data_IF_261650012980
#
_entry.id   IF_261650012980
#
_cell.length_a   1.000
_cell.length_b   1.000
_cell.length_c   1.000
_cell.angle_alpha   90.00
_cell.angle_beta   90.00
_cell.angle_gamma   90.00
#
_symmetry.space_group_name_H-M   'P 1'
#
loop_
_entity.id
_entity.type
_entity.pdbx_description
1 polymer ?
#
# COMPACT_ATOMS: atom_id res chain seq x y z
N UNK A 1 -11.75 27.57 -37.63
CA UNK A 1 -11.99 26.67 -38.12
C UNK A 1 -10.98 26.33 -36.56
N UNK A 2 -11.36 25.94 -35.81
CA UNK A 2 -10.19 25.26 -35.15
C UNK A 2 -9.73 24.00 -35.44
N UNK A 3 -8.36 24.20 -35.65
CA UNK A 3 -7.57 22.89 -36.09
C UNK A 3 -7.27 22.01 -34.54
N UNK A 4 -8.08 20.97 -34.79
CA UNK A 4 -7.42 19.67 -33.85
C UNK A 4 -6.50 19.54 -33.33
N UNK A 5 -5.88 20.02 -32.53
CA UNK A 5 -4.23 19.43 -32.21
C UNK A 5 -4.12 18.23 -31.82
N UNK A 6 -3.54 17.04 -32.54
CA UNK A 6 -3.15 16.26 -32.66
C UNK A 6 -2.61 15.61 -31.11
N UNK A 7 -3.15 15.10 -29.76
CA UNK A 7 -2.93 14.79 -28.65
C UNK A 7 -2.56 13.74 -28.04
N UNK A 8 -1.79 12.67 -29.50
CA UNK A 8 -1.31 11.37 -29.09
C UNK A 8 -0.17 11.51 -28.49
N UNK A 9 0.92 12.46 -29.04
CA UNK A 9 2.22 12.16 -28.50
C UNK A 9 2.38 13.50 -27.62
N UNK A 10 2.42 12.75 -26.07
CA UNK A 10 3.67 12.88 -25.15
C UNK A 10 3.38 11.16 -24.27
N UNK A 11 2.54 10.47 -23.96
CA UNK A 11 2.16 9.37 -23.23
C UNK A 11 3.25 8.12 -23.44
N UNK A 12 3.58 8.12 -24.33
CA UNK A 12 4.98 7.22 -24.64
C UNK A 12 5.82 6.99 -24.44
N UNK A 13 6.57 8.88 -24.16
CA UNK A 13 7.56 8.58 -23.89
C UNK A 13 8.12 8.78 -22.19
N UNK A 14 6.96 8.94 -21.33
CA UNK A 14 7.17 9.18 -19.86
C UNK A 14 7.23 7.59 -19.46
N UNK A 15 6.37 6.46 -19.80
CA UNK A 15 5.99 5.13 -19.77
C UNK A 15 7.53 4.36 -20.34
N UNK A 16 7.84 4.58 -21.16
CA UNK A 16 9.16 4.06 -21.76
C UNK A 16 10.54 4.54 -20.57
N UNK A 17 10.31 6.22 -20.26
CA UNK A 17 11.37 6.33 -19.61
C UNK A 17 11.23 5.69 -17.82
N UNK A 18 9.83 5.22 -17.56
CA UNK A 18 10.07 4.24 -16.08
C UNK A 18 10.35 2.51 -16.44
N UNK A 19 10.02 2.15 -17.55
CA UNK A 19 10.82 0.83 -18.15
C UNK A 19 11.59 0.98 -18.53
N UNK A 20 12.74 1.56 -18.68
CA UNK A 20 14.08 1.61 -18.72
C UNK A 20 15.00 2.04 -17.64
N UNK A 21 15.70 1.75 -16.65
CA UNK A 21 16.28 1.98 -15.38
C UNK A 21 17.05 3.78 -15.90
N UNK A 22 17.75 3.80 -17.00
CA UNK A 22 18.40 5.67 -17.76
C UNK A 22 17.69 6.36 -17.99
N UNK A 23 16.28 6.46 -17.58
CA UNK A 23 15.59 7.87 -18.42
C UNK A 23 15.03 9.14 -17.69
N UNK A 24 15.44 8.82 -15.98
CA UNK A 24 15.04 9.35 -15.16
C UNK A 24 14.29 10.66 -15.22
N UNK A 25 15.00 11.66 -16.02
CA UNK A 25 14.67 13.02 -16.22
C UNK A 25 13.10 13.14 -16.70
N UNK A 26 12.78 12.31 -17.84
CA UNK A 26 11.38 12.54 -18.48
C UNK A 26 10.73 12.07 -17.10
N UNK A 27 11.15 11.46 -16.17
CA UNK A 27 9.80 10.47 -15.21
C UNK A 27 9.48 11.99 -14.24
N UNK A 28 10.86 12.44 -13.56
CA UNK A 28 10.40 14.05 -13.08
C UNK A 28 9.51 14.88 -13.52
N UNK A 29 9.80 15.21 -14.77
CA UNK A 29 9.21 16.29 -15.60
C UNK A 29 7.64 16.17 -16.00
N UNK A 30 7.43 14.74 -15.54
CA UNK A 30 5.84 14.50 -16.13
C UNK A 30 4.87 13.97 -15.08
N UNK A 31 5.54 14.18 -13.75
CA UNK A 31 4.73 14.58 -12.50
C UNK A 31 4.51 15.51 -12.01
N UNK A 32 3.30 16.21 -12.72
CA UNK A 32 2.79 17.17 -11.91
C UNK A 32 1.97 16.86 -10.98
N UNK A 33 2.50 17.18 -9.80
CA UNK A 33 1.51 17.14 -8.34
C UNK A 33 0.62 17.61 -8.28
N UNK A 34 -0.55 17.33 -7.87
CA UNK A 34 -2.01 17.65 -7.23
C UNK A 34 -1.55 19.02 -6.37
N UNK A 35 -2.40 19.81 -6.62
CA UNK A 35 -1.88 21.72 -6.16
C UNK A 35 -1.10 21.48 -4.74
N UNK A 36 -1.81 20.08 -3.39
CA UNK A 36 -0.77 19.51 -2.10
C UNK A 36 -1.06 18.42 -2.21
N UNK A 37 -0.19 17.43 -2.52
CA UNK A 37 -0.16 16.30 -2.73
C UNK A 37 -0.03 16.02 -0.67
N UNK A 38 0.08 16.67 0.54
CA UNK A 38 0.15 15.73 1.57
C UNK A 38 -1.21 16.51 1.98
N UNK A 39 -2.20 17.29 1.59
CA UNK A 39 -3.25 17.67 1.91
C UNK A 39 -4.23 16.41 1.51
N UNK A 40 -4.18 15.90 -0.16
CA UNK A 40 -4.59 14.64 -0.26
C UNK A 40 -4.74 13.58 0.50
N UNK A 41 -3.24 13.76 0.57
CA UNK A 41 -2.44 12.25 1.66
C UNK A 41 -3.18 12.40 2.64
N UNK A 42 -3.67 13.19 3.69
CA UNK A 42 -3.89 13.42 4.80
C UNK A 42 -5.16 13.28 4.67
N UNK A 43 -6.49 13.78 3.86
CA UNK A 43 -7.33 13.65 4.07
C UNK A 43 -7.54 12.01 3.82
N UNK A 44 -7.00 10.97 2.92
CA UNK A 44 -7.32 10.13 2.86
C UNK A 44 -7.28 9.08 3.90
N UNK A 45 -5.65 9.38 4.37
CA UNK A 45 -5.90 8.70 5.78
C UNK A 45 -6.94 9.01 6.83
N UNK A 46 -6.88 10.01 6.75
CA UNK A 46 -8.35 10.46 7.71
C UNK A 46 -9.89 10.04 7.31
N UNK A 47 -9.98 9.76 5.83
CA UNK A 47 -11.61 9.67 5.98
C UNK A 47 -11.38 7.93 5.93
N UNK A 48 -10.01 7.14 5.98
CA UNK A 48 -9.95 5.70 7.03
C UNK A 48 -10.04 5.22 8.03
N UNK A 49 -9.74 6.55 8.81
CA UNK A 49 -10.48 6.11 10.58
C UNK A 49 -11.94 5.50 10.77
N UNK A 50 -12.04 5.14 11.84
CA UNK A 50 -12.82 4.63 12.51
C UNK A 50 -13.51 6.12 12.85
N UNK A 51 -14.97 6.44 13.02
CA UNK A 51 -16.50 7.11 13.31
C UNK A 51 -15.41 7.68 14.53
N UNK A 52 -15.30 9.21 14.53
CA UNK A 52 -14.55 9.76 16.50
C UNK A 52 -13.44 9.80 16.40
N UNK A 53 -12.62 8.63 15.68
CA UNK A 53 -10.93 8.64 16.12
C UNK A 53 -10.37 10.13 15.65
N UNK A 54 -9.51 10.46 16.39
CA UNK A 54 -8.99 11.82 16.65
C UNK A 54 -8.31 12.12 15.05
N UNK A 55 -8.37 13.19 14.52
CA UNK A 55 -7.73 13.38 13.23
C UNK A 55 -6.64 13.36 13.14
N UNK A 56 -5.40 12.34 12.62
CA UNK A 56 -4.04 12.38 12.14
C UNK A 56 -3.74 13.36 11.25
N UNK A 57 -2.25 14.18 11.56
CA UNK A 57 -1.56 14.99 10.82
C UNK A 57 -0.10 14.32 10.64
N UNK A 58 -0.18 14.97 8.80
CA UNK A 58 0.68 14.33 8.11
C UNK A 58 1.86 15.02 8.62
N UNK A 59 3.08 14.64 9.34
CA UNK A 59 4.35 15.25 9.84
C UNK A 59 5.55 15.28 9.00
N UNK A 60 5.67 13.76 8.06
CA UNK A 60 6.40 13.97 6.59
C UNK A 60 5.66 13.39 5.46
N UNK A 61 6.01 13.28 4.75
CA UNK A 61 5.66 12.75 3.24
C UNK A 61 6.74 11.99 2.35
N UNK A 62 6.86 11.12 1.75
CA UNK A 62 7.69 10.27 1.03
C UNK A 62 6.90 9.66 -0.28
N UNK A 63 7.35 9.58 -0.45
CA UNK A 63 6.56 9.24 -2.24
C UNK A 63 7.92 8.21 -2.83
N UNK A 64 7.26 6.84 -2.85
CA UNK A 64 7.94 5.72 -3.56
C UNK A 64 7.10 5.00 -4.63
N UNK A 65 8.28 4.77 -5.41
CA UNK A 65 8.18 3.72 -7.20
C UNK A 65 8.46 2.45 -6.55
N UNK A 66 6.88 1.12 -6.55
CA UNK A 66 6.95 -0.25 -6.39
C UNK A 66 6.96 -0.87 -7.68
N UNK A 67 8.09 -1.15 -8.24
CA UNK A 67 8.07 -2.44 -9.05
C UNK A 67 8.51 -3.87 -9.21
N UNK A 68 7.84 -4.38 -9.77
CA UNK A 68 8.39 -5.74 -10.44
C UNK A 68 9.03 -5.63 -11.59
N UNK A 69 10.42 -6.60 -11.36
CA UNK A 69 11.41 -6.58 -12.89
C UNK A 69 11.98 -8.24 -12.97
N UNK A 70 11.76 -8.82 -14.47
CA UNK A 70 12.31 -9.80 -14.82
C UNK A 70 13.22 -9.45 -15.71
N UNK A 71 14.00 -10.36 -15.77
CA UNK A 71 15.18 -10.62 -17.37
C UNK A 71 14.78 -11.33 -18.25
N UNK A 72 14.45 -10.58 -19.20
CA UNK A 72 14.07 -11.55 -20.75
C UNK A 72 14.89 -11.11 -21.75
N UNK A 73 15.16 -11.74 -23.07
CA UNK A 73 16.15 -12.14 -23.64
C UNK A 73 14.98 -11.53 -24.78
N UNK A 74 15.29 -10.05 -25.43
CA UNK A 74 14.63 -9.69 -26.70
C UNK A 74 15.05 -9.48 -27.81
N UNK A 75 15.94 -10.06 -27.84
CA UNK A 75 17.09 -10.29 -28.96
C UNK A 75 18.40 -9.87 -29.25
N UNK A 76 18.51 -8.83 -28.24
CA UNK A 76 19.57 -7.81 -28.07
C UNK A 76 20.19 -8.61 -26.94
N UNK A 77 20.14 -9.50 -26.34
CA UNK A 77 20.29 -10.16 -25.18
C UNK A 77 19.66 -10.08 -23.96
N UNK A 78 20.17 -10.64 -22.42
CA UNK A 78 19.37 -10.15 -21.43
C UNK A 78 19.02 -8.97 -20.90
N UNK A 79 17.96 -8.27 -21.34
CA UNK A 79 17.32 -7.12 -20.55
C UNK A 79 16.77 -7.06 -19.24
N UNK A 80 17.00 -6.05 -18.48
CA UNK A 80 15.85 -6.34 -17.07
C UNK A 80 14.44 -5.69 -18.08
N UNK A 81 13.40 -6.11 -17.86
CA UNK A 81 12.10 -5.54 -18.04
C UNK A 81 11.32 -5.31 -17.04
N UNK A 82 10.14 -4.32 -16.67
CA UNK A 82 9.07 -4.43 -15.76
C UNK A 82 7.87 -5.36 -16.18
N UNK A 83 7.71 -6.13 -15.27
CA UNK A 83 6.68 -7.42 -15.14
C UNK A 83 5.25 -7.10 -14.05
N UNK A 84 4.63 -6.06 -14.63
CA UNK A 84 3.55 -5.92 -13.59
C UNK A 84 2.96 -4.70 -13.75
N UNK A 85 2.28 -3.83 -13.70
CA UNK A 85 1.72 -2.73 -13.24
C UNK A 85 2.69 -1.94 -11.94
N UNK A 86 3.43 -1.19 -12.39
CA UNK A 86 4.16 -0.39 -11.08
C UNK A 86 3.26 0.62 -10.12
N UNK A 87 3.31 0.68 -9.16
CA UNK A 87 2.50 1.25 -7.55
C UNK A 87 3.53 2.50 -7.46
N UNK A 88 2.84 3.67 -7.05
CA UNK A 88 3.06 4.64 -6.15
C UNK A 88 2.83 4.88 -4.74
N UNK A 89 3.58 4.38 -3.69
CA UNK A 89 3.45 4.38 -2.31
C UNK A 89 3.80 5.65 -1.50
N UNK A 90 2.95 6.44 -1.01
CA UNK A 90 3.10 7.43 -0.01
C UNK A 90 2.92 7.35 0.94
N UNK A 91 4.03 7.75 1.67
CA UNK A 91 4.51 7.35 2.87
C UNK A 91 4.34 8.57 4.06
N UNK A 92 3.37 8.46 4.86
CA UNK A 92 3.01 9.51 5.56
C UNK A 92 3.58 9.23 7.47
N UNK A 93 4.52 9.72 7.80
CA UNK A 93 4.52 9.80 9.10
C UNK A 93 3.43 10.96 9.86
N UNK A 94 2.62 10.09 10.48
CA UNK A 94 1.63 10.55 11.29
C UNK A 94 1.31 10.67 12.93
N UNK A 95 2.36 10.33 13.41
CA UNK A 95 2.96 10.52 15.13
C UNK A 95 2.72 9.52 15.69
N UNK A 96 2.17 7.97 15.30
CA UNK A 96 1.83 6.58 15.50
C UNK A 96 3.21 5.84 15.52
N UNK A 97 3.00 4.59 16.02
CA UNK A 97 4.37 3.55 15.87
C UNK A 97 4.58 3.03 14.66
N UNK A 98 3.66 3.40 13.60
CA UNK A 98 3.53 3.00 12.54
C UNK A 98 3.21 3.63 11.80
N UNK A 99 3.88 3.99 10.15
CA UNK A 99 3.91 5.05 9.22
C UNK A 99 2.18 4.41 8.40
N UNK A 100 1.43 5.41 8.23
CA UNK A 100 0.60 5.18 7.43
C UNK A 100 0.97 5.64 5.55
N UNK A 101 0.57 4.31 4.88
CA UNK A 101 0.60 4.24 3.48
C UNK A 101 -0.22 4.40 2.57
N UNK A 102 -0.33 5.29 1.88
CA UNK A 102 -1.46 5.35 0.37
C UNK A 102 -0.96 4.68 -0.61
N UNK A 103 -1.33 3.58 -1.10
CA UNK A 103 -1.01 2.94 -2.45
C UNK A 103 -1.68 3.10 -3.24
N UNK A 104 -1.02 3.54 -4.62
CA UNK A 104 -1.84 3.61 -5.87
C UNK A 104 -1.20 2.71 -7.16
N UNK A 105 -2.06 2.36 -7.30
CA UNK A 105 -1.33 1.20 -9.32
C UNK A 105 -2.05 2.27 -9.80
N UNK A 106 -0.85 1.61 -10.85
CA UNK A 106 -0.86 2.56 -12.31
C UNK A 106 -1.43 1.87 -13.18
N UNK A 107 -2.68 2.55 -13.18
CA UNK A 107 -4.37 1.72 -13.86
C UNK A 107 -3.81 2.41 -15.35
N UNK A 108 -4.05 1.32 -16.15
CA UNK A 108 -3.85 1.63 -17.86
C UNK A 108 -4.04 3.21 -18.58
N UNK A 109 -3.09 3.33 -18.18
CA UNK A 109 -3.16 4.64 -19.70
C UNK A 109 -3.79 6.05 -18.77
N UNK A 110 -3.07 6.18 -17.99
CA UNK A 110 -3.15 7.75 -16.98
C UNK A 110 -1.82 8.15 -17.05
N UNK A 111 -1.34 9.13 -18.13
CA UNK A 111 0.08 8.89 -18.97
C UNK A 111 0.43 10.45 -18.01
N UNK A 112 1.59 10.21 -17.92
CA UNK A 112 2.08 11.51 -17.29
C UNK A 112 2.28 12.77 -17.92
N UNK A 113 1.72 13.63 -16.96
CA UNK A 113 1.03 14.85 -17.40
C UNK A 113 -0.26 14.93 -17.40
N UNK A 114 -1.24 13.97 -17.15
CA UNK A 114 -2.71 14.29 -17.09
C UNK A 114 -2.12 14.83 -15.86
N UNK A 115 -3.49 15.94 -15.42
CA UNK A 115 -3.72 16.94 -14.44
C UNK A 115 -4.21 16.09 -12.82
N UNK A 116 -4.52 15.26 -13.17
CA UNK A 116 -5.61 14.77 -11.84
C UNK A 116 -4.36 13.07 -11.41
N UNK A 117 -3.33 13.43 -11.64
CA UNK A 117 -2.25 12.39 -11.30
C UNK A 117 -1.80 12.91 -10.05
N UNK A 118 -1.16 12.12 -9.05
CA UNK A 118 -2.36 10.73 -9.10
C UNK A 118 -3.83 10.76 -9.00
N UNK A 119 -4.55 9.61 -9.34
CA UNK A 119 -6.19 10.11 -9.10
C UNK A 119 -6.03 8.93 -8.05
N UNK A 120 -6.63 9.44 -6.71
CA UNK A 120 -6.44 8.79 -5.76
C UNK A 120 -7.94 7.61 -5.34
N UNK A 121 -9.00 7.90 -6.66
CA UNK A 121 -10.25 7.08 -6.70
C UNK A 121 -10.18 5.56 -6.08
N UNK A 122 -8.76 4.78 -6.25
CA UNK A 122 -8.71 3.42 -6.29
C UNK A 122 -7.20 3.34 -5.28
N UNK A 123 -6.95 4.51 -4.03
CA UNK A 123 -6.07 4.64 -3.48
C UNK A 123 -6.61 3.41 -2.51
N UNK A 124 -5.48 2.68 -1.95
CA UNK A 124 -5.59 1.73 -0.67
C UNK A 124 -4.59 1.97 0.47
N UNK A 125 -5.17 2.27 1.61
CA UNK A 125 -4.86 2.48 2.87
C UNK A 125 -3.87 1.04 3.06
N UNK A 126 -2.60 1.55 3.72
CA UNK A 126 -1.58 0.72 4.15
C UNK A 126 -1.07 0.93 4.80
N UNK A 127 -0.21 0.06 6.09
CA UNK A 127 0.13 0.48 7.10
C UNK A 127 1.98 0.12 6.91
N UNK A 128 2.88 1.13 7.32
CA UNK A 128 3.99 0.85 6.78
C UNK A 128 4.92 0.55 8.21
N UNK A 129 5.38 -0.37 8.25
CA UNK A 129 6.30 -0.17 9.75
C UNK A 129 7.75 -0.16 9.83
N UNK A 130 8.15 0.49 8.87
CA UNK A 130 9.37 1.20 8.16
C UNK A 130 9.57 1.44 6.74
N UNK A 131 11.00 2.39 6.51
CA UNK A 131 10.82 2.90 5.36
C UNK A 131 12.15 1.22 4.04
N UNK A 132 12.48 0.49 5.04
CA UNK A 132 12.86 -0.61 4.50
C UNK A 132 12.43 -1.20 3.01
N UNK A 133 13.18 -1.40 2.04
CA UNK A 133 12.44 -2.17 0.98
C UNK A 133 11.29 -3.20 0.89
N UNK A 134 11.78 -3.81 1.54
CA UNK A 134 10.96 -5.16 1.91
C UNK A 134 9.69 -4.80 2.76
N UNK A 135 9.57 -3.87 3.16
CA UNK A 135 8.24 -3.15 4.18
C UNK A 135 7.52 -2.05 3.19
N UNK A 136 7.92 -1.67 2.45
CA UNK A 136 7.56 -0.58 1.07
C UNK A 136 6.70 -1.37 -0.10
N UNK A 137 7.62 -2.74 -0.17
CA UNK A 137 7.31 -3.88 -1.57
C UNK A 137 6.20 -4.53 -0.74
N UNK A 138 5.78 -5.36 0.61
CA UNK A 138 4.99 -5.92 1.06
C UNK A 138 4.30 -5.45 2.33
N UNK A 139 3.69 -4.13 1.91
CA UNK A 139 2.82 -3.43 2.96
C UNK A 139 2.21 -4.06 3.85
N UNK A 140 1.65 -4.15 5.10
CA UNK A 140 0.31 -4.40 5.74
C UNK A 140 -0.86 -3.71 5.25
N UNK A 141 -1.92 -4.47 5.39
CA UNK A 141 -3.39 -3.81 5.20
C UNK A 141 -3.83 -3.02 6.39
N UNK A 142 -4.26 -1.84 6.42
CA UNK A 142 -4.35 -0.89 7.01
C UNK A 142 -5.83 -1.28 7.84
N UNK A 143 -5.37 -1.57 9.12
CA UNK A 143 -7.04 -2.05 9.92
C UNK A 143 -7.31 -3.26 9.77
N UNK A 144 -6.38 -4.62 9.26
CA UNK A 144 -6.81 -5.77 9.05
C UNK A 144 -5.70 -6.56 10.26
N UNK A 145 -6.49 -7.68 10.90
CA UNK A 145 -5.40 -8.69 11.23
C UNK A 145 -5.78 -9.78 11.12
N UNK A 146 -4.72 -11.56 11.31
CA UNK A 146 -5.38 -12.34 11.16
C UNK A 146 -4.90 -13.26 12.55
N UNK A 147 -5.05 -14.16 12.61
CA UNK A 147 -4.69 -15.14 13.87
C UNK A 147 -5.24 -16.07 13.77
N UNK A 148 -5.15 -17.36 14.94
CA UNK A 148 -5.23 -18.69 15.18
C UNK A 148 -6.24 -18.94 16.73
N UNK A 149 -7.11 -19.96 16.56
CA UNK A 149 -7.29 -19.67 17.75
C UNK A 149 -7.33 -21.81 18.23
N UNK A 150 -6.91 -22.09 19.74
CA UNK A 150 -7.15 -23.39 19.80
C UNK A 150 -8.00 -24.39 19.21
N UNK A 151 -8.03 -25.57 19.07
CA UNK A 151 -8.39 -26.54 18.45
C UNK A 151 -9.65 -26.72 19.69
N UNK A 152 -11.02 -26.88 19.46
CA UNK A 152 -12.42 -26.84 20.53
C UNK A 152 -12.61 -25.32 21.09
N UNK A 153 -12.12 -24.48 20.97
CA UNK A 153 -12.97 -23.59 21.46
C UNK A 153 -13.99 -23.19 20.44
N UNK A 154 -15.05 -22.56 21.33
CA UNK A 154 -15.74 -22.25 20.68
C UNK A 154 -16.24 -21.10 20.28
N UNK A 155 -16.25 -20.46 18.87
CA UNK A 155 -16.68 -19.94 17.97
C UNK A 155 -16.87 -18.37 18.20
N UNK A 156 -18.26 -19.11 18.86
CA UNK A 156 -19.51 -17.51 19.51
C UNK A 156 -18.42 -16.85 20.95
N UNK A 157 -17.89 -17.83 21.30
CA UNK A 157 -17.63 -17.20 22.62
C UNK A 157 -16.08 -16.80 22.41
N UNK A 158 -15.40 -16.90 21.60
CA UNK A 158 -13.76 -16.36 20.95
C UNK A 158 -14.67 -15.43 20.61
N UNK A 159 -15.45 -14.87 19.20
CA UNK A 159 -15.95 -14.07 18.73
C UNK A 159 -16.14 -12.75 19.71
N UNK A 160 -16.80 -13.09 20.69
CA UNK A 160 -17.14 -12.10 20.81
C UNK A 160 -16.25 -11.70 22.70
N UNK A 161 -15.41 -12.64 22.46
CA UNK A 161 -14.34 -12.05 23.38
C UNK A 161 -12.99 -11.17 23.09
N UNK A 162 -12.86 -11.82 21.76
CA UNK A 162 -12.12 -10.97 20.24
C UNK A 162 -13.08 -9.58 20.62
N UNK A 163 -14.19 -9.35 19.93
CA UNK A 163 -14.83 -7.88 19.87
C UNK A 163 -14.91 -7.13 20.87
N UNK A 164 -14.71 -7.86 22.05
CA UNK A 164 -14.76 -7.30 23.66
C UNK A 164 -13.53 -6.21 23.99
N UNK A 165 -12.36 -6.36 23.34
CA UNK A 165 -11.25 -5.95 23.12
C UNK A 165 -10.99 -4.68 22.40
N UNK A 166 -10.61 -4.39 21.70
CA UNK A 166 -10.75 -3.64 20.09
C UNK A 166 -10.49 -4.00 18.75
N UNK A 167 -10.73 -4.97 18.71
CA UNK A 167 -11.11 -5.54 17.52
C UNK A 167 -12.54 -5.54 16.99
N UNK A 168 -12.93 -5.86 15.50
CA UNK A 168 -14.46 -5.86 15.38
C UNK A 168 -14.70 -6.42 13.64
N UNK A 169 -15.27 -6.63 13.40
CA UNK A 169 -15.93 -7.54 12.01
C UNK A 169 -15.20 -8.55 12.01
N UNK A 170 -14.84 -9.45 13.30
CA UNK A 170 -14.53 -10.77 13.43
C UNK A 170 -15.16 -11.93 12.71
N UNK A 171 -14.24 -12.84 11.98
CA UNK A 171 -14.69 -13.69 11.36
C UNK A 171 -13.44 -14.96 11.52
N UNK A 172 -14.65 -16.26 12.15
CA UNK A 172 -13.60 -17.53 12.67
C UNK A 172 -14.22 -18.23 11.51
N UNK A 173 -13.33 -19.52 11.14
CA UNK A 173 -13.49 -20.66 9.64
C UNK A 173 -12.54 -21.59 10.45
N UNK A 174 -12.68 -22.20 11.19
CA UNK A 174 -12.03 -23.55 11.52
C UNK A 174 -11.62 -22.95 12.80
N UNK A 175 -9.77 -23.04 12.86
CA UNK A 175 -8.91 -22.49 13.77
C UNK A 175 -8.73 -21.11 13.04
N UNK A 176 -8.99 -20.44 11.88
CA UNK A 176 -8.43 -19.54 11.59
C UNK A 176 -9.24 -18.25 12.09
N UNK A 177 -9.26 -17.27 12.13
CA UNK A 177 -9.68 -15.57 12.84
C UNK A 177 -8.84 -14.90 11.78
N UNK A 178 -9.87 -14.00 11.78
CA UNK A 178 -9.76 -12.61 10.83
C UNK A 178 -10.51 -11.46 11.59
N UNK A 179 -10.05 -10.58 11.37
CA UNK A 179 -10.96 -9.12 12.16
C UNK A 179 -10.07 -7.79 11.77
N UNK A 180 -10.57 -6.76 11.61
CA UNK A 180 -10.40 -5.46 11.62
C UNK A 180 -9.98 -4.98 13.03
N UNK A 181 -9.43 -3.84 12.75
CA UNK A 181 -9.04 -2.92 14.18
C UNK A 181 -8.81 -1.22 13.74
N UNK A 182 -8.40 -0.79 14.89
CA UNK A 182 -7.95 0.78 13.90
C UNK A 182 -6.88 0.73 13.36
N UNK A 183 -7.00 1.25 11.88
CA UNK A 183 -5.83 1.16 11.19
C UNK A 183 -4.69 2.38 12.07
N UNK A 184 -3.25 1.75 11.64
CA UNK A 184 -1.69 1.82 12.06
C UNK A 184 -1.74 1.25 13.56
N UNK A 185 -2.73 0.90 14.08
CA UNK A 185 -2.44 0.46 15.68
C UNK A 185 -2.36 -1.21 15.43
N UNK A 186 -2.01 -1.60 14.30
CA UNK A 186 -2.67 -3.37 14.45
C UNK A 186 -1.53 -4.40 15.36
N UNK A 187 -0.52 -4.23 15.20
CA UNK A 187 0.73 -4.45 16.24
C UNK A 187 0.10 -4.42 17.63
N UNK A 188 -0.05 -3.21 17.87
CA UNK A 188 -0.55 -3.00 19.33
C UNK A 188 -1.62 -3.66 19.59
N UNK A 189 -2.57 -4.11 18.75
CA UNK A 189 -3.84 -4.69 18.79
C UNK A 189 -3.82 -6.02 19.03
N UNK A 190 -3.12 -6.39 18.02
CA UNK A 190 -2.36 -8.12 18.30
C UNK A 190 -1.60 -8.28 19.39
N UNK A 191 -0.89 -7.43 20.03
CA UNK A 191 -0.32 -7.79 21.33
C UNK A 191 -1.46 -7.71 22.46
N UNK A 192 -2.36 -6.45 22.43
CA UNK A 192 -3.58 -6.70 23.23
C UNK A 192 -4.06 -8.05 23.18
N UNK A 193 -4.43 -8.59 21.91
CA UNK A 193 -5.70 -9.68 22.26
C UNK A 193 -4.75 -10.87 22.63
N UNK A 194 -3.08 -11.63 21.74
CA UNK A 194 -2.86 -12.33 22.33
C UNK A 194 -2.21 -12.42 23.65
N UNK A 195 -2.15 -11.04 24.95
CA UNK A 195 -1.87 -11.10 26.18
C UNK A 195 -3.46 -11.06 26.63
N UNK A 196 -4.80 -10.45 26.33
CA UNK A 196 -5.76 -10.72 26.39
C UNK A 196 -6.43 -12.12 26.70
N UNK A 197 -6.28 -12.64 25.94
CA UNK A 197 -7.06 -14.38 25.41
C UNK A 197 -6.22 -15.25 25.16
N UNK A 198 -6.35 -16.40 26.25
CA UNK A 198 -5.67 -17.69 26.37
C UNK A 198 -5.92 -18.42 25.52
N UNK A 199 -6.69 -18.56 24.61
CA UNK A 199 -7.39 -19.15 23.80
C UNK A 199 -6.79 -19.27 22.40
N UNK A 200 -6.02 -18.00 22.07
CA UNK A 200 -5.59 -17.52 20.79
C UNK A 200 -4.49 -17.89 21.01
N UNK A 201 -3.69 -18.69 19.79
CA UNK A 201 -2.18 -18.87 19.48
C UNK A 201 -1.20 -17.78 19.08
N UNK A 202 -1.47 -16.99 18.20
CA UNK A 202 -1.33 -15.55 17.91
C UNK A 202 -2.19 -14.69 17.33
N UNK A 203 -1.50 -13.35 17.03
CA UNK A 203 -2.43 -12.61 15.93
C UNK A 203 -1.53 -11.64 15.76
N UNK A 204 -1.59 -11.80 14.37
CA UNK A 204 -0.26 -10.79 13.90
C UNK A 204 -1.05 -9.74 12.13
N UNK A 205 -0.78 -8.48 11.79
CA UNK A 205 -1.81 -7.85 11.23
C UNK A 205 -0.85 -8.79 9.72
N UNK A 206 -2.51 -8.30 8.94
CA UNK A 206 -2.57 -8.86 7.73
C UNK A 206 -1.42 -8.07 6.62
N UNK A 207 -1.15 -8.81 6.25
CA UNK A 207 -0.14 -8.01 5.03
C UNK A 207 -0.52 -8.34 3.21
N UNK A 208 -0.09 -7.62 2.38
CA UNK A 208 -0.01 -7.94 1.28
C UNK A 208 1.04 -9.03 0.97
N UNK A 209 0.33 -10.02 0.08
CA UNK A 209 0.47 -11.10 -0.36
C UNK A 209 1.20 -10.53 -1.91
N UNK A 210 2.48 -10.98 -2.44
CA UNK A 210 2.77 -10.62 -4.18
C UNK A 210 3.28 -12.34 -4.63
N UNK A 211 3.17 -12.69 -5.73
CA UNK A 211 4.17 -13.09 -6.22
C UNK A 211 5.23 -12.58 -6.38
N UNK A 212 6.67 -13.76 -6.36
CA UNK A 212 7.64 -13.94 -6.35
C UNK A 212 8.35 -14.77 -7.15
N UNK A 213 8.23 -14.82 -8.23
CA UNK A 213 8.71 -15.92 -9.32
C UNK A 213 9.25 -15.72 -10.43
N UNK A 214 10.03 -14.23 -10.04
CA UNK A 214 10.93 -13.52 -11.27
C UNK A 214 12.40 -13.53 -10.51
N UNK A 215 13.12 -12.89 -11.82
CA UNK A 215 14.85 -11.96 -11.03
C UNK A 215 14.72 -10.86 -12.32
N UNK A 216 15.91 -10.24 -11.74
CA UNK A 216 15.63 -9.53 -10.00
C UNK A 216 14.37 -9.39 -9.21
N UNK A 217 12.95 -9.62 -9.31
CA UNK A 217 12.15 -9.76 -8.63
C UNK A 217 11.90 -8.00 -8.03
N UNK A 218 11.09 -7.79 -6.90
CA UNK A 218 10.85 -6.58 -6.32
C UNK A 218 11.71 -5.65 -5.86
N UNK A 219 12.01 -3.99 -6.45
CA UNK A 219 12.21 -3.03 -5.66
C UNK A 219 11.51 -1.97 -5.42
N UNK A 220 11.77 -1.26 -4.56
CA UNK A 220 11.25 -0.18 -4.21
C UNK A 220 11.94 1.42 -3.89
N UNK A 221 11.83 2.21 -4.51
CA UNK A 221 12.70 3.37 -5.01
C UNK A 221 12.13 4.50 -4.41
N UNK A 222 12.61 5.30 -3.74
CA UNK A 222 12.28 6.82 -3.41
C UNK A 222 12.58 7.39 -4.03
N UNK A 223 11.26 8.56 -4.45
CA UNK A 223 11.37 9.55 -5.72
C UNK A 223 11.54 10.92 -4.88
N UNK A 224 11.17 11.31 -4.10
CA UNK A 224 11.46 12.55 -3.02
C UNK A 224 11.36 12.03 -1.64
#
# INVERSE_FOLDING_TARGET
>A
MPTTADSSAPVTSALAAMLHPGDEGAFHAAIAPAADPRQAVEAWINAGLPQGAPALQVRSLELHLVRAFNTADLGSGPETVVVGEPEFLYVADVGLAARAGLLLAWANGIGAGVPTFPEFANAKLRTIVDTQPRNLIFPLIAGEWIGSIRAGTDPQAAKAAIEGLAAYDVTISGTFVEGKCHPFMEAEICAQLEAGLDFLRYAEPNRVVRLVDFSPGWDARRLC
#
